data_IF_498010716429
#
_entry.id   IF_498010716429
#
_cell.length_a   1.000
_cell.length_b   1.000
_cell.length_c   1.000
_cell.angle_alpha   90.00
_cell.angle_beta   90.00
_cell.angle_gamma   90.00
#
_symmetry.space_group_name_H-M   'P 1'
#
loop_
_entity.id
_entity.type
_entity.pdbx_description
1 polymer ?
#
# COMPACT_ATOMS: atom_id res chain seq x y z
N UNK A 1 -30.49 -26.43 5.84
CA UNK A 1 -29.14 -26.68 6.46
C UNK A 1 -28.77 -25.68 4.76
N UNK A 2 -28.51 -24.23 5.55
CA UNK A 2 -27.61 -22.88 4.12
C UNK A 2 -26.39 -23.90 4.11
N UNK A 3 -26.56 -23.85 2.54
CA UNK A 3 -25.54 -24.52 2.14
C UNK A 3 -23.70 -23.21 2.31
N UNK A 4 -23.31 -22.59 3.41
CA UNK A 4 -22.43 -21.84 3.69
C UNK A 4 -21.17 -22.16 2.38
N UNK A 5 -21.73 -21.32 0.95
CA UNK A 5 -20.98 -21.15 -0.27
C UNK A 5 -19.67 -20.64 0.41
N UNK A 6 -18.20 -22.03 -0.15
CA UNK A 6 -17.16 -21.47 0.56
C UNK A 6 -16.59 -20.15 -0.20
N UNK A 7 -16.05 -19.18 0.58
CA UNK A 7 -15.53 -18.08 -0.18
C UNK A 7 -14.36 -18.50 -1.04
N UNK A 8 -14.03 -18.24 -2.07
CA UNK A 8 -13.10 -18.36 -2.88
C UNK A 8 -12.12 -16.79 -2.51
N UNK A 9 -10.70 -17.21 -2.36
CA UNK A 9 -10.00 -15.92 -2.66
C UNK A 9 -9.81 -15.34 -3.19
N UNK A 10 -10.02 -15.23 -5.18
CA UNK A 10 -10.80 -14.26 -6.00
C UNK A 10 -11.95 -13.48 -5.29
N UNK A 11 -13.22 -14.01 -5.05
CA UNK A 11 -14.51 -13.57 -4.41
C UNK A 11 -14.16 -12.68 -3.31
N UNK A 12 -13.31 -12.80 -1.93
CA UNK A 12 -12.83 -11.83 -1.38
C UNK A 12 -12.33 -10.76 -1.86
N UNK A 13 -11.30 -10.56 -2.77
CA UNK A 13 -10.69 -9.90 -3.00
C UNK A 13 -11.13 -8.79 -3.94
N UNK A 14 -12.36 -8.94 -5.10
CA UNK A 14 -13.17 -8.18 -5.43
C UNK A 14 -14.27 -7.38 -4.02
N UNK A 15 -14.01 -7.94 -3.69
CA UNK A 15 -15.49 -7.89 -2.28
C UNK A 15 -14.87 -6.81 -1.53
N UNK A 16 -13.71 -7.41 -0.95
CA UNK A 16 -12.89 -6.39 -0.01
C UNK A 16 -12.41 -5.05 -0.88
N UNK A 17 -11.84 -5.38 -2.05
CA UNK A 17 -11.29 -3.56 -2.70
C UNK A 17 -12.85 -3.21 -2.86
N UNK A 18 -14.00 -3.06 -3.20
CA UNK A 18 -15.37 -2.72 -3.42
C UNK A 18 -15.65 -2.16 -2.17
N UNK A 19 -15.22 -2.90 -0.58
CA UNK A 19 -15.76 -2.21 0.62
C UNK A 19 -15.02 -1.38 0.55
N UNK A 20 -13.90 -1.52 0.33
CA UNK A 20 -12.82 -0.17 1.23
C UNK A 20 -12.70 0.99 0.59
N UNK A 21 -13.05 0.62 -0.88
CA UNK A 21 -13.45 2.30 -1.71
C UNK A 21 -14.46 2.77 -1.29
N UNK A 22 -15.60 1.78 -0.75
CA UNK A 22 -17.14 2.77 -0.73
C UNK A 22 -17.64 2.81 0.83
N UNK A 23 -17.00 1.70 1.80
CA UNK A 23 -17.52 1.67 3.23
C UNK A 23 -16.64 2.18 4.26
N UNK A 24 -17.24 3.60 4.66
CA UNK A 24 -16.88 4.19 5.90
C UNK A 24 -16.71 2.95 7.10
N UNK A 25 -15.98 3.49 8.24
CA UNK A 25 -15.69 3.52 9.23
C UNK A 25 -16.12 4.28 10.69
N UNK A 26 -16.58 3.66 11.24
CA UNK A 26 -17.20 4.95 12.36
C UNK A 26 -16.07 5.16 13.24
N UNK A 27 -15.47 6.20 13.73
CA UNK A 27 -14.56 6.70 14.34
C UNK A 27 -15.39 7.08 15.91
N UNK A 28 -16.51 8.01 15.45
CA UNK A 28 -17.02 8.11 17.08
C UNK A 28 -18.65 8.77 16.37
N UNK A 29 -19.00 9.07 17.06
CA UNK A 29 -20.66 9.27 17.21
C UNK A 29 -20.04 11.02 16.21
N UNK A 30 -20.99 10.36 15.07
CA UNK A 30 -21.37 11.17 13.74
C UNK A 30 -20.15 11.88 12.66
N UNK A 31 -19.18 10.88 13.18
CA UNK A 31 -17.70 10.99 12.52
C UNK A 31 -17.46 9.90 11.42
N UNK A 32 -17.96 9.50 10.78
CA UNK A 32 -17.75 8.81 9.70
C UNK A 32 -16.26 8.63 8.98
N UNK A 33 -15.50 7.83 8.35
CA UNK A 33 -14.09 8.20 7.87
C UNK A 33 -14.14 7.00 7.23
N UNK A 34 -12.96 6.94 5.77
CA UNK A 34 -12.94 5.92 4.89
C UNK A 34 -11.29 6.30 4.51
N UNK A 35 -10.62 5.15 4.64
CA UNK A 35 -9.16 5.36 3.90
C UNK A 35 -9.12 5.71 3.13
N UNK A 36 -9.81 4.96 1.87
CA UNK A 36 -9.41 5.57 0.09
C UNK A 36 -9.80 6.93 0.00
N UNK A 37 -10.90 7.27 0.27
CA UNK A 37 -11.25 8.93 0.06
C UNK A 37 -10.11 9.37 0.96
N UNK A 38 -9.81 9.50 2.05
CA UNK A 38 -9.08 9.93 2.99
C UNK A 38 -7.25 9.92 2.25
N UNK A 39 -7.01 9.34 2.15
CA UNK A 39 -5.28 9.17 0.70
C UNK A 39 -5.89 10.22 -0.88
N UNK A 40 -7.07 9.46 -1.34
CA UNK A 40 -7.41 10.56 -2.58
C UNK A 40 -7.58 11.88 -1.99
N UNK A 41 -7.98 12.27 -1.47
CA UNK A 41 -8.22 13.70 -1.16
C UNK A 41 -6.91 14.30 -0.55
N UNK A 42 -6.20 13.97 0.47
CA UNK A 42 -4.58 14.27 0.58
C UNK A 42 -4.28 14.90 -0.63
N UNK A 43 -3.84 13.66 -1.52
CA UNK A 43 -3.45 13.52 -3.04
C UNK A 43 -3.83 14.60 -3.78
N UNK A 44 -4.90 14.98 -3.80
CA UNK A 44 -5.46 16.07 -5.07
C UNK A 44 -5.48 17.28 -4.12
N UNK A 45 -5.72 17.91 -2.95
CA UNK A 45 -5.64 18.95 -2.21
C UNK A 45 -3.91 19.37 -2.20
N UNK A 46 -3.07 18.32 -1.82
CA UNK A 46 -2.00 18.68 -2.48
C UNK A 46 -1.20 18.79 -3.61
N UNK A 47 -2.07 18.20 -4.87
CA UNK A 47 -1.68 18.57 -5.96
C UNK A 47 -2.94 20.06 -6.84
N UNK A 48 -3.62 20.59 -6.23
CA UNK A 48 -4.46 21.86 -6.40
C UNK A 48 -5.55 21.61 -7.13
N UNK A 49 -6.02 20.25 -6.33
CA UNK A 49 -7.27 19.84 -7.54
C UNK A 49 -8.47 19.94 -6.03
N UNK A 50 -9.22 20.23 -6.04
CA UNK A 50 -10.72 19.63 -5.90
C UNK A 50 -11.65 18.44 -6.43
N UNK A 51 -11.76 17.53 -5.27
CA UNK A 51 -12.48 16.36 -5.77
C UNK A 51 -13.76 16.46 -7.11
N UNK A 52 -14.02 17.41 -7.05
CA UNK A 52 -15.31 17.62 -8.43
C UNK A 52 -14.45 18.59 -9.24
N UNK A 53 -13.48 18.75 -9.59
CA UNK A 53 -12.32 18.84 -10.20
C UNK A 53 -11.76 20.23 -10.71
N UNK A 54 -11.55 20.16 -12.09
CA UNK A 54 -11.03 22.14 -12.43
C UNK A 54 -11.93 23.35 -12.71
N UNK A 55 -13.19 22.06 -13.34
CA UNK A 55 -14.01 23.23 -14.03
C UNK A 55 -15.16 23.99 -13.35
N UNK A 56 -15.08 23.95 -12.00
CA UNK A 56 -15.80 24.84 -10.80
C UNK A 56 -15.05 26.45 -11.04
N UNK A 57 -15.48 27.42 -11.22
CA UNK A 57 -14.87 28.96 -10.62
C UNK A 57 -14.57 29.38 -9.69
N UNK A 58 -14.29 28.10 -8.80
CA UNK A 58 -13.78 28.16 -7.31
C UNK A 58 -12.23 28.32 -7.55
N UNK A 59 -11.36 29.29 -6.82
CA UNK A 59 -10.29 29.75 -6.74
C UNK A 59 -9.42 28.82 -5.80
N UNK A 60 -8.72 27.88 -6.22
CA UNK A 60 -7.95 27.18 -5.42
C UNK A 60 -6.34 27.73 -4.80
N UNK A 61 -6.06 28.23 -3.81
CA UNK A 61 -5.47 28.34 -3.35
C UNK A 61 -4.96 27.41 -2.25
N UNK A 62 -3.65 26.94 -2.60
CA UNK A 62 -2.99 25.54 -2.15
C UNK A 62 -1.89 26.22 -0.98
N UNK A 63 -2.76 26.40 0.02
CA UNK A 63 -2.04 26.25 1.74
C UNK A 63 -1.59 25.19 2.00
N UNK A 64 -1.75 23.63 1.57
CA UNK A 64 -1.48 22.88 1.77
C UNK A 64 0.04 22.85 2.00
N UNK A 65 0.40 22.49 0.60
CA UNK A 65 1.92 22.15 0.29
C UNK A 65 3.13 23.10 0.61
N UNK A 66 3.13 24.39 1.36
CA UNK A 66 3.60 24.82 2.21
C UNK A 66 4.09 24.63 3.29
N UNK A 67 2.83 24.00 3.95
CA UNK A 67 3.03 23.41 5.23
C UNK A 67 3.42 21.88 5.45
N UNK A 68 3.22 21.39 4.32
CA UNK A 68 3.97 19.80 3.85
C UNK A 68 5.20 20.19 3.93
N UNK A 69 5.65 21.25 3.12
CA UNK A 69 6.88 21.02 3.23
C UNK A 69 7.59 21.69 4.08
N UNK A 70 7.29 22.14 4.87
CA UNK A 70 7.83 22.37 6.64
C UNK A 70 7.76 21.23 7.57
N UNK A 71 6.85 20.69 7.29
CA UNK A 71 6.66 18.87 8.15
C UNK A 71 7.44 18.39 7.42
N UNK A 72 8.05 18.38 6.01
CA UNK A 72 9.08 16.92 5.37
C UNK A 72 10.47 17.27 6.07
N UNK A 73 10.79 18.69 6.01
CA UNK A 73 12.28 18.90 6.54
C UNK A 73 12.27 18.95 8.55
N UNK A 74 11.00 18.87 9.33
CA UNK A 74 11.04 18.77 10.17
C UNK A 74 11.10 17.73 11.07
N UNK A 75 10.53 16.88 10.16
CA UNK A 75 10.40 15.25 10.48
C UNK A 75 11.95 14.36 9.49
N UNK A 76 11.48 15.07 8.41
CA UNK A 76 13.12 13.99 8.09
C UNK A 76 14.38 14.48 8.24
N UNK A 77 15.03 13.32 8.06
CA UNK A 77 16.19 13.22 9.04
C UNK A 77 17.18 12.47 8.52
N UNK A 78 18.57 12.97 8.23
CA UNK A 78 19.27 12.30 6.85
C UNK A 78 20.47 10.78 8.13
N UNK A 79 20.81 10.24 6.95
CA UNK A 79 21.65 8.84 7.33
C UNK A 79 22.87 9.28 8.36
N UNK A 80 23.14 10.32 8.18
CA UNK A 80 24.21 10.91 8.77
C UNK A 80 23.93 11.18 10.05
N UNK A 81 22.46 12.18 10.88
CA UNK A 81 22.11 11.69 11.34
C UNK A 81 22.02 10.58 12.73
N UNK A 82 22.11 9.40 12.32
CA UNK A 82 22.17 8.40 13.23
C UNK A 82 23.14 7.71 13.80
N UNK A 83 23.21 8.33 14.87
CA UNK A 83 24.00 7.64 15.86
C UNK A 83 24.07 5.82 16.33
N UNK A 84 25.14 5.20 15.76
CA UNK A 84 25.11 4.11 15.99
C UNK A 84 26.47 4.08 17.35
N UNK A 85 25.86 3.88 18.39
CA UNK A 85 27.10 3.51 19.72
C UNK A 85 26.69 2.18 20.60
N UNK A 86 27.69 1.62 21.23
CA UNK A 86 28.06 0.44 21.66
C UNK A 86 28.17 0.80 23.60
N UNK A 87 27.43 0.57 24.42
CA UNK A 87 27.22 0.48 25.47
C UNK A 87 28.14 -0.20 26.20
N UNK A 88 29.54 -0.05 26.08
CA UNK A 88 30.44 -0.58 27.04
C UNK A 88 31.82 0.10 26.40
N UNK A 89 32.24 0.29 27.51
CA UNK A 89 33.68 1.41 28.05
C UNK A 89 34.79 0.73 26.93
N UNK A 90 34.56 -0.43 27.54
CA UNK A 90 35.83 -1.83 26.71
C UNK A 90 35.63 -2.07 25.13
N UNK A 91 34.69 -2.06 24.62
CA UNK A 91 33.76 -1.97 22.99
C UNK A 91 33.79 -1.05 22.64
N UNK A 92 33.89 0.22 23.10
CA UNK A 92 33.17 1.33 22.95
C UNK A 92 34.32 1.75 21.16
N UNK A 93 35.12 1.50 20.96
CA UNK A 93 35.99 0.91 19.56
C UNK A 93 35.22 0.76 18.71
N UNK A 94 34.13 -0.17 18.81
CA UNK A 94 33.20 -0.61 17.88
C UNK A 94 32.26 0.39 16.98
N UNK A 95 32.03 1.16 18.46
CA UNK A 95 31.19 2.52 17.46
C UNK A 95 31.70 3.01 16.59
N UNK A 96 33.06 3.47 16.45
CA UNK A 96 33.51 4.32 15.64
C UNK A 96 33.87 3.26 14.50
N UNK A 97 34.25 2.10 14.50
CA UNK A 97 34.10 1.37 13.45
C UNK A 97 32.58 1.55 12.44
N UNK A 98 31.94 1.29 13.41
CA UNK A 98 30.14 1.07 13.02
C UNK A 98 29.94 2.56 12.56
N UNK A 99 30.42 3.46 12.79
CA UNK A 99 30.06 4.63 12.02
C UNK A 99 30.31 4.76 11.35
N UNK A 100 31.52 4.45 11.04
CA UNK A 100 32.37 4.93 9.39
C UNK A 100 32.00 4.14 8.77
N UNK A 101 31.60 2.98 8.92
CA UNK A 101 30.84 1.66 7.34
C UNK A 101 29.76 2.02 7.60
N UNK A 102 28.52 2.54 8.51
CA UNK A 102 27.42 2.55 8.42
C UNK A 102 27.05 3.84 6.72
N UNK A 103 27.62 4.77 7.07
CA UNK A 103 27.25 5.88 6.10
C UNK A 103 27.65 5.51 4.89
N UNK A 104 28.79 4.71 4.44
CA UNK A 104 28.94 4.13 3.24
C UNK A 104 28.05 2.47 2.78
N UNK A 105 27.68 2.05 3.79
CA UNK A 105 26.43 1.13 3.48
C UNK A 105 25.11 1.76 3.54
N UNK A 106 24.72 2.64 4.08
CA UNK A 106 23.95 3.69 4.03
C UNK A 106 23.49 4.55 2.23
N UNK A 107 24.88 5.00 2.22
CA UNK A 107 25.08 5.34 0.63
C UNK A 107 24.37 4.43 -0.70
N UNK A 108 25.20 3.36 -0.55
CA UNK A 108 25.06 1.89 -1.06
C UNK A 108 23.71 1.27 -1.22
N UNK A 109 23.29 1.44 -0.22
CA UNK A 109 21.93 0.88 -0.13
C UNK A 109 20.63 1.92 -0.54
N UNK A 110 20.83 3.49 -0.85
CA UNK A 110 19.96 4.30 -1.07
C UNK A 110 19.02 4.69 0.30
N UNK A 111 19.53 4.48 1.73
CA UNK A 111 18.93 4.23 2.55
C UNK A 111 17.74 5.72 3.13
N UNK A 112 18.57 6.79 2.24
CA UNK A 112 18.22 8.13 2.32
C UNK A 112 16.89 8.43 1.40
N UNK A 113 16.91 7.88 0.60
CA UNK A 113 15.46 7.43 -0.07
C UNK A 113 14.46 7.22 0.87
N UNK A 114 14.86 5.84 1.25
CA UNK A 114 14.21 5.04 1.92
C UNK A 114 13.23 5.88 3.13
N UNK A 115 13.67 6.87 3.59
CA UNK A 115 13.86 7.66 4.69
C UNK A 115 12.77 8.92 4.33
N UNK A 116 13.05 9.13 3.52
CA UNK A 116 12.08 10.37 2.36
C UNK A 116 11.23 10.06 1.72
N UNK A 117 10.63 8.94 1.32
CA UNK A 117 9.55 8.12 1.46
C UNK A 117 8.43 8.14 2.09
N UNK A 118 9.52 7.09 3.35
CA UNK A 118 8.70 6.98 4.76
C UNK A 118 8.14 8.60 5.15
N UNK A 119 8.80 9.24 5.22
CA UNK A 119 8.39 10.72 5.45
C UNK A 119 7.14 11.28 4.77
N UNK A 120 7.41 11.25 3.90
CA UNK A 120 6.34 11.64 2.52
C UNK A 120 4.96 11.31 3.06
N UNK A 121 5.08 10.12 3.47
CA UNK A 121 3.90 9.10 3.22
C UNK A 121 3.12 9.52 4.66
N UNK A 122 4.08 9.40 5.36
CA UNK A 122 3.61 9.58 7.04
C UNK A 122 3.37 10.56 7.58
N UNK A 123 4.11 11.95 6.86
CA UNK A 123 3.46 13.17 6.83
C UNK A 123 2.31 13.29 5.96
N UNK A 124 1.95 13.18 4.84
CA UNK A 124 0.74 13.27 4.31
C UNK A 124 -0.03 12.74 4.12
N UNK A 125 -0.37 11.22 5.01
CA UNK A 125 -1.32 10.83 4.84
C UNK A 125 -1.91 10.36 6.51
N UNK A 126 -0.73 10.64 6.82
CA UNK A 126 -0.59 10.31 8.54
C UNK A 126 -0.23 8.59 8.96
N UNK A 127 0.71 7.86 8.08
CA UNK A 127 1.11 7.34 8.47
C UNK A 127 2.12 6.41 7.03
N UNK A 128 2.92 5.37 7.06
CA UNK A 128 3.46 4.70 6.34
C UNK A 128 3.58 3.32 6.40
N UNK A 129 2.99 2.83 5.65
CA UNK A 129 3.38 1.30 5.05
C UNK A 129 5.01 0.94 4.95
N UNK A 130 5.39 -0.18 5.75
CA UNK A 130 6.50 -0.68 4.78
C UNK A 130 6.58 -2.04 4.76
N UNK A 131 7.16 -2.83 3.56
CA UNK A 131 7.48 -3.85 3.18
C UNK A 131 8.84 -4.23 3.76
N UNK A 132 9.34 -5.46 3.75
CA UNK A 132 10.65 -6.01 4.31
C UNK A 132 10.71 -6.88 2.81
N UNK A 133 11.47 -6.57 1.78
CA UNK A 133 11.37 -7.18 0.49
C UNK A 133 12.64 -8.48 0.56
N UNK A 134 13.07 -8.64 1.31
CA UNK A 134 14.40 -9.56 1.80
C UNK A 134 15.51 -9.09 1.30
N UNK A 135 15.79 -7.70 0.51
CA UNK A 135 16.76 -7.04 -0.28
C UNK A 135 17.51 -6.30 0.10
N UNK A 136 18.37 -5.43 -0.18
CA UNK A 136 19.47 -4.45 0.73
C UNK A 136 18.44 -3.29 1.70
N UNK A 137 17.35 -2.80 1.09
CA UNK A 137 16.07 -2.08 2.09
C UNK A 137 14.86 -2.33 2.17
N UNK A 138 14.52 -1.67 2.89
CA UNK A 138 12.57 -2.21 2.93
C UNK A 138 12.35 -1.17 1.91
N UNK A 139 10.88 -1.33 1.21
CA UNK A 139 9.89 -0.47 0.47
C UNK A 139 8.99 -0.01 1.06
N UNK A 140 9.01 1.30 1.25
CA UNK A 140 7.48 2.16 1.64
C UNK A 140 6.43 1.90 0.33
N UNK A 141 5.58 1.31 0.84
CA UNK A 141 4.30 1.11 -0.06
C UNK A 141 3.52 1.98 -0.09
N UNK A 142 3.92 2.69 -1.37
CA UNK A 142 2.54 3.86 -1.98
C UNK A 142 0.99 3.77 -1.53
N UNK A 143 0.41 3.80 -0.52
CA UNK A 143 -1.12 4.47 0.02
C UNK A 143 -1.99 3.86 -1.09
N UNK A 144 -1.61 4.84 -2.37
CA UNK A 144 -2.28 4.82 -3.55
C UNK A 144 -3.14 3.91 -4.20
N UNK A 145 -1.60 2.58 -4.11
CA UNK A 145 -1.97 1.50 -4.24
C UNK A 145 -1.93 0.58 -3.58
N UNK A 146 -2.91 0.37 -2.80
CA UNK A 146 -3.42 -0.50 -1.62
C UNK A 146 -4.91 -0.74 -2.28
N UNK A 147 -4.82 -2.67 -2.78
CA UNK A 147 -6.17 -2.72 -3.06
C UNK A 147 -7.25 -2.87 -2.03
N UNK A 148 -6.99 -3.00 -0.67
CA UNK A 148 -7.76 -3.13 0.57
C UNK A 148 -6.76 -3.32 1.82
N UNK A 149 -7.21 -3.04 3.03
CA UNK A 149 -6.58 -3.04 3.91
C UNK A 149 -8.06 -3.33 5.52
N UNK A 150 -7.44 -3.53 6.52
CA UNK A 150 -8.04 -3.03 7.49
C UNK A 150 -8.41 -1.76 7.86
N UNK A 151 -8.85 -0.82 7.53
CA UNK A 151 -8.92 0.28 7.84
C UNK A 151 -9.19 1.09 9.33
N UNK A 152 -9.37 0.14 10.27
CA UNK A 152 -9.21 0.51 11.93
C UNK A 152 -7.61 0.22 12.28
N UNK A 153 -7.01 -0.73 11.60
CA UNK A 153 -5.44 -1.30 12.16
C UNK A 153 -4.99 -1.99 10.34
N UNK A 154 -4.47 -1.81 9.84
CA UNK A 154 -3.92 -2.11 8.73
C UNK A 154 -2.99 -3.32 9.12
N UNK A 155 -2.57 -3.43 10.27
CA UNK A 155 -1.52 -4.73 10.60
C UNK A 155 -2.56 -5.89 10.95
N UNK A 156 -3.30 -5.71 11.45
CA UNK A 156 -4.21 -6.76 12.29
C UNK A 156 -5.22 -7.72 10.87
N UNK A 157 -4.98 -7.09 9.88
CA UNK A 157 -6.31 -7.48 8.84
C UNK A 157 -5.64 -8.06 7.75
N UNK A 158 -5.98 -8.82 6.52
CA UNK A 158 -5.48 -8.96 5.48
C UNK A 158 -5.14 -7.84 4.72
N UNK A 159 -3.63 -7.36 3.85
CA UNK A 159 -3.51 -6.43 3.46
C UNK A 159 -2.97 -6.86 1.72
N UNK A 160 -3.66 -6.15 0.96
CA UNK A 160 -3.82 -6.43 -0.42
C UNK A 160 -3.20 -5.31 -1.44
N UNK A 161 -2.14 -5.42 -2.11
CA UNK A 161 -1.33 -4.68 -2.94
C UNK A 161 -1.93 -4.87 -4.47
N UNK A 162 -1.87 -3.68 -5.01
CA UNK A 162 -2.53 -3.76 -6.47
C UNK A 162 -0.74 -3.59 -7.34
N UNK A 163 -0.92 -4.32 -8.15
CA UNK A 163 0.41 -3.88 -9.35
C UNK A 163 0.05 -4.10 -10.27
N UNK A 164 0.78 -3.16 -11.09
CA UNK A 164 0.40 -3.09 -12.93
C UNK A 164 1.74 -3.78 -13.75
N UNK A 165 2.44 -4.93 -14.05
CA UNK A 165 3.43 -5.44 -14.28
C UNK A 165 3.19 -5.17 -15.75
N UNK A 166 4.47 -5.29 -16.49
CA UNK A 166 4.52 -5.34 -17.81
C UNK A 166 5.34 -6.77 -18.94
N UNK A 167 4.83 -7.12 -19.42
CA UNK A 167 5.19 -8.68 -20.18
C UNK A 167 6.69 -8.78 -19.57
N UNK A 168 7.77 -8.46 -19.71
CA UNK A 168 9.23 -7.97 -19.34
C UNK A 168 9.12 -8.70 -17.80
N UNK A 169 8.19 -7.91 -17.31
CA UNK A 169 8.35 -7.84 -15.47
C UNK A 169 7.95 -9.14 -15.01
N UNK A 170 6.56 -9.66 -15.86
CA UNK A 170 5.90 -10.76 -15.28
C UNK A 170 6.99 -11.62 -15.92
N UNK A 171 7.80 -12.41 -16.64
CA UNK A 171 8.84 -13.17 -16.65
C UNK A 171 9.83 -12.91 -16.14
N UNK A 172 10.24 -11.66 -15.58
CA UNK A 172 11.34 -12.15 -14.44
C UNK A 172 10.82 -12.68 -12.92
N UNK A 173 9.24 -12.33 -12.69
CA UNK A 173 8.64 -12.91 -12.04
C UNK A 173 8.20 -14.35 -12.10
N UNK A 174 8.08 -15.36 -13.36
CA UNK A 174 8.43 -16.55 -13.24
C UNK A 174 9.47 -17.34 -13.15
N UNK A 175 10.60 -16.36 -13.30
CA UNK A 175 12.05 -17.11 -12.41
C UNK A 175 11.65 -16.67 -10.96
N UNK A 176 10.56 -16.42 -10.42
CA UNK A 176 10.77 -16.29 -8.90
C UNK A 176 9.54 -17.25 -8.34
N UNK A 177 9.06 -18.32 -9.36
CA UNK A 177 8.05 -18.92 -9.33
C UNK A 177 6.90 -18.97 -9.42
N UNK A 178 6.49 -18.26 -9.57
CA UNK A 178 4.88 -17.85 -10.95
C UNK A 178 4.85 -18.54 -11.62
N UNK A 179 3.54 -19.06 -11.77
CA UNK A 179 2.78 -19.67 -12.87
C UNK A 179 2.19 -19.21 -13.68
N UNK A 180 1.76 -19.79 -15.02
CA UNK A 180 0.81 -19.47 -15.94
C UNK A 180 0.99 -17.85 -16.26
N UNK A 181 2.46 -17.69 -16.93
CA UNK A 181 2.37 -15.99 -16.94
C UNK A 181 2.46 -16.12 -18.59
N UNK A 182 2.91 -16.97 -19.75
CA UNK A 182 2.67 -17.21 -20.54
C UNK A 182 1.01 -16.62 -21.43
N UNK A 183 0.11 -17.13 -20.36
CA UNK A 183 -1.28 -17.30 -20.49
C UNK A 183 -1.51 -15.89 -20.44
N UNK A 184 -1.20 -15.00 -19.17
CA UNK A 184 -1.61 -13.40 -18.67
C UNK A 184 -0.87 -12.59 -19.64
N UNK A 185 0.51 -12.93 -20.14
CA UNK A 185 0.66 -12.05 -21.09
C UNK A 185 -0.03 -11.89 -22.66
N UNK A 186 -0.81 -13.18 -23.25
CA UNK A 186 -1.52 -12.98 -23.93
C UNK A 186 -2.79 -11.95 -23.78
N UNK A 187 -3.13 -12.10 -22.74
CA UNK A 187 -4.42 -11.53 -22.21
C UNK A 187 -4.10 -10.20 -21.74
N UNK A 188 -2.92 -9.55 -21.53
CA UNK A 188 -2.32 -8.09 -21.33
C UNK A 188 -2.55 -7.15 -22.38
N UNK A 189 -3.31 -6.43 -22.07
CA UNK A 189 -4.29 -5.08 -22.54
C UNK A 189 -3.35 -3.75 -22.39
N UNK A 190 -3.30 -3.11 -23.61
CA UNK A 190 -2.82 -1.63 -23.70
C UNK A 190 -3.39 -0.69 -22.90
N UNK A 191 -4.08 -1.10 -21.55
CA UNK A 191 -4.81 0.11 -21.49
C UNK A 191 -4.22 0.05 -19.72
N UNK A 192 -4.49 0.66 -18.42
CA UNK A 192 -4.29 0.54 -17.47
C UNK A 192 -6.11 1.12 -16.57
N UNK A 193 -6.52 0.49 -15.72
CA UNK A 193 -8.08 0.42 -15.10
C UNK A 193 -7.55 1.54 -13.87
N UNK A 194 -8.17 2.66 -14.15
CA UNK A 194 -8.28 3.91 -13.04
C UNK A 194 -9.38 3.43 -12.10
N UNK A 195 -9.01 2.52 -10.47
CA UNK A 195 -9.68 2.49 -9.60
C UNK A 195 -10.76 3.36 -8.94
N UNK A 196 -10.72 4.48 -9.35
CA UNK A 196 -11.90 5.21 -8.92
C UNK A 196 -12.93 5.93 -9.75
N UNK A 197 -12.52 5.36 -11.15
CA UNK A 197 -13.82 6.10 -12.10
C UNK A 197 -14.02 4.61 -13.33
N UNK A 198 -13.20 3.47 -13.42
CA UNK A 198 -13.39 2.47 -14.02
C UNK A 198 -12.68 2.72 -15.95
N UNK A 199 -12.58 3.91 -15.80
CA UNK A 199 -12.34 4.71 -17.17
C UNK A 199 -10.45 4.35 -17.09
N UNK A 200 -10.68 2.94 -18.52
CA UNK A 200 -9.23 2.73 -19.04
C UNK A 200 -8.60 3.92 -19.50
N UNK A 201 -7.15 4.46 -19.08
CA UNK A 201 -5.95 4.66 -19.68
C UNK A 201 -5.11 4.19 -20.31
N UNK A 202 -5.51 4.53 -22.20
CA UNK A 202 -4.46 4.00 -22.93
C UNK A 202 -3.40 4.31 -22.82
N UNK A 203 -2.38 2.91 -22.30
CA UNK A 203 -0.84 3.13 -22.54
C UNK A 203 -0.14 2.68 -23.40
N UNK A 204 1.20 3.26 -24.30
CA UNK A 204 1.51 2.48 -25.32
C UNK A 204 1.92 0.94 -25.05
N UNK A 205 2.40 0.58 -23.95
CA UNK A 205 2.63 -1.27 -23.46
C UNK A 205 1.50 -1.63 -22.64
N UNK A 206 1.78 -2.69 -22.98
CA UNK A 206 0.57 -4.12 -22.05
C UNK A 206 1.05 -3.99 -20.63
N UNK A 207 -0.01 -3.93 -20.25
CA UNK A 207 0.35 -4.36 -18.61
C UNK A 207 -0.88 -4.77 -18.00
N UNK A 208 -0.54 -5.92 -17.22
CA UNK A 208 -1.52 -6.73 -16.44
C UNK A 208 -1.81 -6.56 -14.80
N UNK A 209 -3.09 -6.51 -14.76
CA UNK A 209 -3.28 -6.04 -13.01
C UNK A 209 -3.12 -7.50 -12.62
N UNK A 210 -2.26 -7.59 -11.37
CA UNK A 210 -1.67 -8.07 -10.34
C UNK A 210 -1.93 -8.04 -9.10
N UNK A 211 -3.16 -8.35 -8.11
CA UNK A 211 -3.01 -8.72 -6.90
C UNK A 211 -2.10 -9.93 -5.94
N UNK A 212 -1.61 -8.94 -4.89
CA UNK A 212 -0.86 -9.48 -3.84
C UNK A 212 -1.24 -9.43 -2.70
N UNK A 213 -1.87 -10.81 -2.03
CA UNK A 213 -2.88 -10.61 -0.90
C UNK A 213 -1.70 -11.27 0.13
N UNK A 214 -1.47 -10.54 1.09
CA UNK A 214 -1.23 -11.19 2.42
C UNK A 214 -1.97 -11.36 3.69
N UNK A 215 -1.63 -12.52 4.79
CA UNK A 215 -2.77 -12.13 5.67
C UNK A 215 -2.93 -13.47 6.70
N UNK A 216 -3.25 -13.52 7.71
CA UNK A 216 -4.07 -14.82 8.31
C UNK A 216 -5.25 -14.96 7.38
N UNK A 217 -4.92 -16.32 6.68
CA UNK A 217 -6.17 -16.79 5.94
C UNK A 217 -6.57 -17.85 6.02
N UNK A 218 -7.72 -18.99 5.40
CA UNK A 218 -8.36 -20.17 5.70
C UNK A 218 -6.97 -20.95 4.74
N UNK A 219 -7.02 -22.41 5.64
CA UNK A 219 -5.77 -23.26 4.93
C UNK A 219 -6.36 -23.72 4.08
N UNK A 220 -7.97 -23.78 3.83
CA UNK A 220 -8.75 -24.46 2.51
C UNK A 220 -8.24 -23.65 0.87
N UNK A 221 -7.73 -22.18 1.20
CA UNK A 221 -7.37 -21.60 0.12
C UNK A 221 -6.04 -21.90 -0.36
N UNK A 222 -5.00 -22.83 0.51
CA UNK A 222 -3.68 -23.36 -0.39
C UNK A 222 -3.68 -24.87 -0.55
N UNK A 223 -4.87 -25.42 0.12
CA UNK A 223 -5.27 -26.68 0.05
C UNK A 223 -6.50 -27.24 0.18
N UNK A 224 -7.34 -27.32 -0.72
CA UNK A 224 -8.95 -27.52 -0.81
C UNK A 224 -9.04 -28.67 0.26
N UNK A 225 -8.18 -29.69 0.44
CA UNK A 225 -8.80 -30.77 1.73
C UNK A 225 -8.49 -30.26 2.50
N UNK A 226 -7.97 -29.24 3.14
CA UNK A 226 -7.69 -28.59 4.35
C UNK A 226 -8.79 -28.06 4.90
N UNK A 227 -9.54 -28.58 5.48
CA UNK A 227 -11.14 -27.94 6.24
C UNK A 227 -11.35 -28.36 7.27
N UNK A 228 -10.09 -27.83 7.77
CA UNK A 228 -10.02 -27.86 9.60
C UNK A 228 -10.64 -26.79 10.37
N UNK A 229 -11.03 -25.57 9.49
CA UNK A 229 -11.47 -24.49 10.10
C UNK A 229 -9.88 -23.71 10.51
N UNK A 230 -8.99 -23.96 10.48
CA UNK A 230 -7.56 -23.84 11.07
C UNK A 230 -7.43 -22.67 9.93
N UNK A 231 -6.57 -21.72 10.45
CA UNK A 231 -6.02 -20.41 9.61
C UNK A 231 -4.30 -20.20 9.82
N UNK A 232 -3.56 -20.34 8.72
CA UNK A 232 -2.58 -19.90 8.56
C UNK A 232 -1.93 -18.34 7.82
N UNK A 233 -0.76 -18.02 8.03
CA UNK A 233 0.03 -16.94 7.40
C UNK A 233 0.22 -17.55 6.12
N UNK A 234 -0.54 -16.72 5.12
CA UNK A 234 0.26 -17.33 3.33
C UNK A 234 -0.04 -15.50 2.79
N UNK A 235 0.57 -15.62 1.43
CA UNK A 235 0.75 -15.11 0.24
C UNK A 235 0.39 -15.71 -0.44
N UNK A 236 -0.99 -15.07 -1.38
CA UNK A 236 -1.47 -15.17 -2.66
C UNK A 236 -1.18 -14.44 -3.80
N UNK A 237 -0.79 -14.63 -4.82
CA UNK A 237 -0.59 -13.52 -5.95
C UNK A 237 -1.28 -14.15 -6.86
N UNK A 238 -2.78 -13.19 -7.75
CA UNK A 238 -3.73 -13.23 -7.95
C UNK A 238 -3.41 -12.33 -9.42
N UNK A 239 -4.36 -12.70 -10.22
CA UNK A 239 -4.09 -11.65 -11.49
C UNK A 239 -6.06 -11.94 -12.01
N UNK A 240 -6.29 -11.08 -12.35
CA UNK A 240 -7.98 -11.16 -13.14
C UNK A 240 -8.19 -10.39 -14.76
N UNK A 241 -8.22 -11.60 -15.33
CA UNK A 241 -8.54 -10.81 -16.72
C UNK A 241 -10.10 -11.06 -17.48
N UNK A 242 -10.28 -10.58 -18.48
CA UNK A 242 -11.73 -10.52 -18.66
C UNK A 242 -11.58 -11.61 -19.94
N UNK A 243 -12.28 -12.54 -20.16
CA UNK A 243 -12.49 -13.05 -21.23
C UNK A 243 -13.36 -12.53 -22.57
N UNK A 244 -13.11 -13.36 -23.76
CA UNK A 244 -14.14 -12.69 -25.00
C UNK A 244 -15.56 -12.70 -24.52
N UNK A 245 -15.85 -13.62 -23.86
CA UNK A 245 -17.52 -13.49 -22.99
C UNK A 245 -18.23 -12.07 -21.80
N UNK A 246 -16.94 -11.20 -21.63
CA UNK A 246 -17.06 -10.22 -20.39
C UNK A 246 -16.90 -10.91 -19.10
N UNK A 247 -17.31 -12.12 -19.07
CA UNK A 247 -16.62 -12.98 -17.88
C UNK A 247 -15.53 -12.29 -17.19
N UNK A 248 -15.42 -12.05 -16.20
CA UNK A 248 -14.16 -11.61 -15.29
C UNK A 248 -13.88 -12.98 -14.40
N UNK A 249 -12.65 -13.90 -15.03
CA UNK A 249 -11.92 -14.70 -14.68
C UNK A 249 -10.67 -14.50 -13.62
N UNK A 250 -10.53 -15.43 -13.05
CA UNK A 250 -8.88 -15.24 -11.97
C UNK A 250 -8.02 -16.13 -12.26
N UNK A 251 -6.90 -15.82 -11.98
CA UNK A 251 -6.11 -17.03 -12.09
C UNK A 251 -5.00 -16.83 -11.16
N UNK A 252 -4.53 -17.80 -10.18
CA UNK A 252 -3.61 -17.54 -9.22
C UNK A 252 -2.11 -17.88 -10.01
N UNK A 253 -1.23 -17.21 -9.72
CA UNK A 253 0.26 -17.25 -10.20
C UNK A 253 0.60 -17.82 -9.15
N UNK A 254 0.53 -17.40 -7.52
CA UNK A 254 1.34 -17.99 -6.77
C UNK A 254 0.49 -17.94 -5.34
N UNK A 255 0.61 -19.16 -4.46
CA UNK A 255 0.19 -19.43 -3.50
C UNK A 255 1.49 -19.76 -2.09
N UNK A 256 1.02 -19.47 -0.90
CA UNK A 256 2.52 -20.15 -0.14
C UNK A 256 1.97 -19.47 1.03
N UNK A 257 2.87 -20.68 2.05
CA UNK A 257 2.83 -20.18 3.66
C UNK A 257 3.37 -19.50 3.75
N UNK A 258 3.65 -18.08 4.35
CA UNK A 258 4.85 -17.20 5.06
C UNK A 258 4.59 -17.74 6.67
N UNK A 259 6.01 -17.31 7.40
CA UNK A 259 6.65 -17.60 8.53
C UNK A 259 5.77 -16.19 9.49
N UNK A 260 6.54 -15.00 8.98
CA UNK A 260 6.15 -13.56 9.63
C UNK A 260 6.12 -12.75 8.98
N UNK A 261 4.84 -11.91 9.14
CA UNK A 261 5.15 -10.40 8.47
C UNK A 261 5.73 -9.76 8.07
N UNK A 262 6.01 -9.60 6.98
CA UNK A 262 6.84 -8.29 6.34
C UNK A 262 6.06 -7.00 6.24
N UNK A 263 5.14 -7.09 6.75
CA UNK A 263 5.09 -5.63 7.24
C UNK A 263 5.06 -5.19 8.04
N UNK A 264 5.39 -3.44 8.23
CA UNK A 264 5.67 -2.83 9.79
C UNK A 264 4.90 -1.66 8.52
N UNK A 265 4.55 -0.59 10.12
CA UNK A 265 3.42 0.15 9.84
C UNK A 265 3.84 1.48 11.47
N UNK A 266 4.05 2.58 10.14
CA UNK A 266 4.00 3.55 11.44
C UNK A 266 3.28 4.66 11.16
N UNK A 267 2.50 5.30 12.35
CA UNK A 267 1.18 5.95 12.48
C UNK A 267 1.26 7.50 12.89
N UNK A 268 1.27 8.51 12.36
CA UNK A 268 1.28 9.89 12.42
C UNK A 268 0.34 10.32 13.95
N UNK A 269 0.20 10.91 14.94
CA UNK A 269 -0.81 11.52 15.33
C UNK A 269 -1.99 10.01 15.69
N UNK A 270 -2.15 8.81 16.26
CA UNK A 270 -3.17 7.67 16.19
C UNK A 270 -4.27 8.80 16.73
N UNK A 271 -5.33 8.07 16.02
CA UNK A 271 -6.96 8.19 16.40
C UNK A 271 -7.21 7.06 16.62
N UNK A 272 -7.32 6.95 18.11
CA UNK A 272 -8.32 5.97 18.08
C UNK A 272 -9.92 5.30 16.99
N UNK A 273 -9.78 4.30 16.67
CA UNK A 273 -10.68 3.73 16.16
C UNK A 273 -10.37 3.10 14.16
N UNK A 274 -9.15 4.51 13.73
CA UNK A 274 -8.89 4.28 12.50
C UNK A 274 -7.57 4.21 12.28
N UNK A 275 -6.97 3.31 11.37
CA UNK A 275 -5.28 3.02 11.14
C UNK A 275 -4.65 4.24 11.17
N UNK A 276 -5.03 4.63 9.94
CA UNK A 276 -3.83 6.26 9.67
C UNK A 276 -4.44 7.34 10.30
N UNK A 277 -3.21 7.86 11.29
CA UNK A 277 -3.70 9.12 12.08
C UNK A 277 -3.68 10.23 11.66
N UNK A 278 -3.55 11.69 11.98
CA UNK A 278 -4.17 13.06 11.41
C UNK A 278 -2.62 13.18 10.67
N UNK A 279 -2.93 13.14 9.69
CA UNK A 279 -1.92 14.08 8.16
C UNK A 279 -1.92 15.16 8.25
N UNK A 280 -0.79 15.51 7.87
CA UNK A 280 -0.20 16.62 7.47
C UNK A 280 -0.81 17.33 6.42
N UNK A 281 -1.76 17.04 5.55
CA UNK A 281 -2.86 17.48 5.01
C UNK A 281 -4.14 17.40 5.27
N UNK A 282 -4.58 16.42 6.26
CA UNK A 282 -5.56 16.37 6.85
C UNK A 282 -5.91 17.51 7.72
N UNK A 283 -4.52 17.99 8.34
CA UNK A 283 -4.37 19.23 9.01
C UNK A 283 -5.68 20.78 8.60
N UNK A 284 -5.20 20.53 7.08
CA UNK A 284 -5.54 21.61 6.16
C UNK A 284 -7.04 21.73 5.21
N UNK A 285 -7.59 19.73 5.23
CA UNK A 285 -8.99 20.13 5.01
C UNK A 285 -9.98 20.89 4.54
N UNK A 286 -10.62 21.22 6.30
CA UNK A 286 -11.30 22.73 6.58
C UNK A 286 -11.10 23.93 5.85
N UNK A 287 -10.04 24.04 6.79
CA UNK A 287 -9.57 25.58 5.88
C UNK A 287 -9.25 25.59 4.38
N UNK A 288 -9.28 24.56 3.43
CA UNK A 288 -9.13 24.27 2.29
C UNK A 288 -10.21 24.63 1.47
N UNK A 289 -11.46 24.05 2.11
CA UNK A 289 -12.95 23.74 1.50
C UNK A 289 -13.72 25.08 1.21
N UNK A 290 -13.15 26.09 2.37
CA UNK A 290 -14.23 27.62 1.69
C UNK A 290 -15.09 27.35 3.02
N UNK A 291 -14.62 28.06 4.38
CA UNK A 291 -15.77 28.38 5.09
C UNK A 291 -16.21 29.76 4.66
N UNK A 292 -17.34 29.76 4.07
CA UNK A 292 -18.37 30.78 4.07
C UNK A 292 -18.25 32.05 4.85
#
# INVERSE_FOLDING_TARGET
>A
MEVITRQNVFSFIQTEETNYQTLPINVSEGYDWNMAQHIKLSLLYKMSQYETGKTDDKPFKNIIRPILNLQYRAEGFDVKDIVLFVNSAKEYYKSFLVKKYHEKWARENNIDTFIDDMVESYVDFGGALIKNINDKKPEVIQLQGLAFCDQTNILSGPICLKHFYAPDQLKEMEKKGWKNIDELIILAQESKDTDQTRKQIKTPGKYVKVYELHGVLPDWWLDEEKDNGEYTRQMHVVAFYQTRDNKSEAISLYKGKEGESIFKFISRDKIFGRALGFGGAEELFEPQVWTN
#
